data_IF_580712142427
#
_entry.id   IF_580712142427
#
_cell.length_a   1.000
_cell.length_b   1.000
_cell.length_c   1.000
_cell.angle_alpha   90.00
_cell.angle_beta   90.00
_cell.angle_gamma   90.00
#
_symmetry.space_group_name_H-M   'P 1'
#
loop_
_entity.id
_entity.type
_entity.pdbx_description
1 polymer ?
#
# COMPACT_ATOMS: atom_id res chain seq x y z
N UNK A 1 -12.45 6.40 -10.97
CA UNK A 1 -12.87 5.61 -9.43
C UNK A 1 -12.88 6.64 -8.02
N UNK A 2 -14.32 6.31 -7.43
CA UNK A 2 -14.37 6.82 -5.58
C UNK A 2 -13.34 7.10 -5.09
N UNK A 3 -13.12 7.86 -4.58
CA UNK A 3 -11.52 8.14 -3.72
C UNK A 3 -12.12 6.60 -2.49
N UNK A 4 -12.80 6.29 -1.83
CA UNK A 4 -13.30 5.03 -0.90
C UNK A 4 -12.97 3.67 -1.64
N UNK A 5 -13.56 3.79 -2.69
CA UNK A 5 -13.44 1.95 -3.53
C UNK A 5 -12.31 2.51 -3.78
N UNK A 6 -11.17 3.12 -4.24
CA UNK A 6 -9.93 2.58 -4.49
C UNK A 6 -9.41 2.46 -3.25
N UNK A 7 -9.26 3.21 -2.21
CA UNK A 7 -9.16 3.28 -0.63
C UNK A 7 -9.13 1.38 -0.15
N UNK A 8 -10.46 0.93 -0.59
CA UNK A 8 -10.29 -0.08 -0.19
C UNK A 8 -9.90 -1.55 -1.28
N UNK A 9 -9.54 -1.04 -1.99
CA UNK A 9 -8.81 -1.97 -3.58
C UNK A 9 -7.23 -1.71 -2.80
N UNK A 10 -6.60 -0.35 -2.99
CA UNK A 10 -5.17 -0.06 -2.09
C UNK A 10 -5.05 -1.77 -0.53
N UNK A 11 -6.07 -0.90 0.48
CA UNK A 11 -5.94 -1.61 1.72
C UNK A 11 -6.41 -3.32 1.58
N UNK A 12 -7.16 -3.77 0.59
CA UNK A 12 -7.44 -5.11 0.37
C UNK A 12 -6.17 -5.74 -0.31
N UNK A 13 -5.02 -5.10 -1.30
CA UNK A 13 -4.10 -5.60 -1.71
C UNK A 13 -2.72 -5.24 -0.98
N UNK A 14 -2.86 -4.50 0.25
CA UNK A 14 -1.74 -4.38 0.76
C UNK A 14 -0.71 -2.83 0.33
N UNK A 15 -0.88 -2.29 -0.33
CA UNK A 15 -0.92 -1.20 -0.61
C UNK A 15 -1.04 0.25 0.18
N UNK A 16 0.22 0.71 -0.67
CA UNK A 16 -0.16 2.49 0.31
C UNK A 16 -1.01 3.19 -0.86
N UNK A 17 -0.86 4.85 -0.06
CA UNK A 17 -2.35 5.48 -0.74
C UNK A 17 -2.07 5.58 -2.49
N UNK A 18 -0.50 5.30 -2.69
CA UNK A 18 0.05 5.97 -4.10
C UNK A 18 0.11 4.55 -4.87
N UNK A 19 -0.70 3.11 -3.98
CA UNK A 19 -0.51 1.72 -4.96
C UNK A 19 0.94 1.56 -4.71
N UNK A 20 1.25 1.69 -4.07
CA UNK A 20 2.90 0.79 -3.93
C UNK A 20 2.67 -0.02 -2.68
N UNK A 21 3.86 -1.26 -3.19
CA UNK A 21 3.64 -2.70 -2.11
C UNK A 21 4.11 -3.78 -2.92
N UNK A 22 4.27 -4.51 -2.58
CA UNK A 22 3.83 -6.28 -3.19
C UNK A 22 3.23 -7.03 -3.39
N UNK A 23 1.53 -6.60 -3.08
CA UNK A 23 0.62 -7.54 -3.42
C UNK A 23 0.66 -7.95 -2.49
N UNK A 24 0.77 -8.57 -1.36
CA UNK A 24 0.88 -9.18 -0.58
C UNK A 24 -0.30 -10.41 0.40
N UNK A 25 -1.15 -9.11 0.24
CA UNK A 25 -2.47 -10.23 0.50
C UNK A 25 -3.66 -9.39 -0.61
N UNK A 26 -4.82 -10.68 -0.44
CA UNK A 26 -5.76 -10.21 -1.28
C UNK A 26 -7.32 -10.46 -0.53
N UNK A 27 -7.75 -9.92 0.24
CA UNK A 27 -8.48 -10.29 0.58
C UNK A 27 -9.19 -8.97 1.96
N UNK A 28 -10.57 -8.56 1.89
CA UNK A 28 -11.55 -7.68 2.33
C UNK A 28 -12.22 -8.58 2.89
N UNK A 29 -12.51 -8.41 4.54
CA UNK A 29 -14.10 -9.16 5.39
C UNK A 29 -14.70 -7.89 5.56
N UNK A 30 -15.98 -8.09 5.70
CA UNK A 30 -16.74 -6.75 5.80
C UNK A 30 -18.46 -7.26 6.21
N UNK A 31 -19.08 -6.75 6.77
CA UNK A 31 -20.78 -7.45 6.81
C UNK A 31 -21.49 -6.20 6.62
N UNK A 32 -23.14 -6.19 6.50
CA UNK A 32 -23.87 -5.40 6.12
C UNK A 32 -23.83 -3.91 7.36
N UNK A 33 -23.28 -4.07 8.33
CA UNK A 33 -23.38 -3.15 9.46
C UNK A 33 -22.17 -1.89 9.31
N UNK A 34 -21.62 -2.18 8.34
CA UNK A 34 -20.31 -1.60 7.77
C UNK A 34 -20.54 -0.80 6.36
N UNK A 35 -20.26 0.07 6.29
CA UNK A 35 -20.11 1.72 5.23
C UNK A 35 -19.55 0.82 4.00
N UNK A 36 -18.39 -0.12 4.60
CA UNK A 36 -17.10 -0.59 3.46
C UNK A 36 -18.25 -1.69 2.74
N UNK A 37 -19.24 -2.36 3.20
CA UNK A 37 -19.57 -3.61 2.73
C UNK A 37 -20.40 -2.78 1.03
N UNK A 38 -21.36 -2.30 1.18
CA UNK A 38 -21.35 -1.30 0.08
C UNK A 38 -20.81 -0.84 -1.31
N UNK A 39 -19.31 -0.28 -0.42
CA UNK A 39 -18.17 0.19 -0.89
C UNK A 39 -17.59 -1.56 -1.81
N UNK A 40 -17.62 -1.86 -0.89
CA UNK A 40 -17.24 -3.62 -1.63
C UNK A 40 -18.06 -4.22 -2.68
N UNK A 41 -19.42 -4.15 -2.20
CA UNK A 41 -20.13 -4.66 -3.75
C UNK A 41 -20.68 -3.67 -4.87
N UNK A 42 -20.47 -1.99 -4.64
CA UNK A 42 -19.99 -1.59 -5.53
C UNK A 42 -18.83 -1.92 -6.01
N UNK A 43 -17.92 -2.23 -5.96
CA UNK A 43 -16.31 -2.94 -6.62
C UNK A 43 -16.79 -4.28 -7.14
N UNK A 44 -17.82 -5.03 -6.41
CA UNK A 44 -17.98 -6.19 -7.13
C UNK A 44 -18.90 -6.45 -8.38
N UNK A 45 -19.62 -5.44 -8.27
CA UNK A 45 -20.82 -4.66 -9.53
C UNK A 45 -20.09 -4.53 -10.75
N UNK A 46 -18.61 -3.62 -10.10
CA UNK A 46 -17.65 -3.23 -11.48
C UNK A 46 -16.80 -4.05 -12.03
N UNK A 47 -16.97 -5.42 -11.28
CA UNK A 47 -15.98 -6.39 -12.08
C UNK A 47 -14.57 -6.10 -11.28
N UNK A 48 -14.22 -5.41 -10.10
CA UNK A 48 -12.90 -5.36 -9.42
C UNK A 48 -12.26 -6.07 -8.47
N UNK A 49 -13.96 -6.22 -7.90
CA UNK A 49 -13.66 -7.08 -6.71
C UNK A 49 -14.70 -8.64 -6.77
N UNK A 50 -14.21 -9.92 -6.47
CA UNK A 50 -15.22 -11.25 -6.57
C UNK A 50 -15.89 -11.14 -4.82
N UNK A 51 -16.80 -11.92 -4.58
CA UNK A 51 -17.38 -11.93 -2.91
C UNK A 51 -17.84 -13.26 -2.38
N UNK A 52 -17.06 -14.24 -1.70
CA UNK A 52 -18.08 -15.13 -1.06
C UNK A 52 -18.72 -14.51 0.33
N UNK A 53 -20.53 -14.68 0.33
CA UNK A 53 -21.62 -14.67 1.07
C UNK A 53 -20.94 -15.71 2.47
N UNK A 54 -21.12 -14.71 3.58
CA UNK A 54 -21.58 -15.18 4.62
C UNK A 54 -20.19 -16.65 5.03
N UNK A 55 -18.94 -16.52 4.88
CA UNK A 55 -18.38 -17.34 4.81
C UNK A 55 -18.10 -17.76 6.29
N UNK A 56 -17.83 -18.91 6.73
CA UNK A 56 -17.81 -19.43 7.97
C UNK A 56 -16.30 -18.89 8.97
N UNK A 57 -15.25 -18.87 7.89
CA UNK A 57 -14.06 -18.43 8.12
C UNK A 57 -13.98 -16.99 8.29
N UNK A 58 -15.26 -16.07 7.75
CA UNK A 58 -15.17 -15.17 8.11
C UNK A 58 -16.36 -14.68 8.99
N UNK A 59 -16.49 -15.60 10.04
CA UNK A 59 -17.18 -14.98 11.35
C UNK A 59 -18.48 -14.76 10.91
N UNK A 60 -19.51 -15.32 9.68
CA UNK A 60 -20.81 -14.98 8.87
C UNK A 60 -20.61 -13.44 8.54
N UNK A 61 -19.44 -12.95 7.98
CA UNK A 61 -19.42 -11.92 7.09
C UNK A 61 -19.28 -12.12 5.71
N UNK A 62 -19.13 -11.29 4.77
CA UNK A 62 -18.93 -11.44 3.38
C UNK A 62 -17.39 -11.56 3.64
N UNK A 63 -16.46 -12.27 2.20
CA UNK A 63 -15.30 -12.39 2.25
C UNK A 63 -15.12 -11.90 0.59
N UNK A 64 -14.31 -10.29 0.43
CA UNK A 64 -14.17 -10.44 -0.74
C UNK A 64 -12.60 -10.58 -1.39
N UNK A 65 -12.16 -10.61 -2.67
CA UNK A 65 -10.90 -10.66 -3.28
C UNK A 65 -10.84 -9.47 -4.14
N UNK A 66 -9.48 -9.20 -4.96
CA UNK A 66 -9.55 -8.42 -5.81
C UNK A 66 -9.46 -8.84 -6.68
N UNK A 67 -9.57 -8.62 -7.94
CA UNK A 67 -9.72 -9.23 -9.44
C UNK A 67 -8.25 -8.81 -10.18
N UNK A 68 -8.06 -9.49 -11.25
CA UNK A 68 -6.65 -9.24 -12.04
C UNK A 68 -7.46 -7.32 -12.51
N UNK A 69 -8.51 -7.18 -12.97
CA UNK A 69 -9.15 -5.82 -13.28
C UNK A 69 -8.85 -5.07 -11.65
N UNK A 70 -9.22 -5.40 -10.82
CA UNK A 70 -9.06 -4.66 -10.02
C UNK A 70 -7.95 -4.08 -9.80
N UNK A 71 -6.95 -4.92 -9.71
CA UNK A 71 -5.22 -4.85 -9.55
C UNK A 71 -4.96 -3.81 -11.11
N UNK A 72 -5.64 -3.86 -11.82
CA UNK A 72 -4.95 -2.70 -12.60
C UNK A 72 -5.31 -1.63 -12.73
N UNK A 73 -7.00 -1.58 -12.15
CA UNK A 73 -7.75 -0.26 -12.03
C UNK A 73 -6.63 0.26 -10.65
N UNK A 74 -6.52 -0.49 -9.31
CA UNK A 74 -5.31 0.55 -8.64
C UNK A 74 -3.98 0.94 -8.87
N UNK A 75 -3.30 0.15 -10.35
CA UNK A 75 -2.25 0.74 -10.73
C UNK A 75 -2.74 2.37 -11.97
N UNK A 76 -3.82 2.04 -12.51
CA UNK A 76 -4.26 3.38 -13.29
C UNK A 76 -4.66 4.35 -12.21
N UNK A 77 -5.63 4.26 -11.14
CA UNK A 77 -6.39 5.13 -10.70
C UNK A 77 -5.80 5.76 -8.96
N UNK A 78 -4.79 4.97 -8.53
CA UNK A 78 -3.69 5.48 -7.85
C UNK A 78 -2.72 6.76 -8.37
N UNK A 79 -2.80 8.08 -7.25
CA UNK A 79 -1.99 8.91 -7.25
C UNK A 79 -0.42 9.16 -7.65
N UNK A 80 -0.29 9.86 -8.34
CA UNK A 80 1.80 9.85 -8.59
C UNK A 80 1.71 9.77 -7.28
N UNK A 81 2.69 9.29 -6.93
CA UNK A 81 4.03 9.85 -5.35
C UNK A 81 4.27 10.94 -5.47
N UNK A 82 4.32 11.69 -4.23
CA UNK A 82 4.91 13.67 -4.17
C UNK A 82 6.48 12.46 -4.70
N UNK A 83 7.33 13.95 -5.16
CA UNK A 83 8.56 13.92 -5.35
C UNK A 83 9.13 14.59 -4.05
N UNK A 84 10.22 13.46 -3.56
CA UNK A 84 10.76 13.89 -2.44
C UNK A 84 11.98 14.71 -2.27
N UNK A 85 11.99 16.00 -1.99
CA UNK A 85 13.58 16.47 -1.89
C UNK A 85 14.65 15.88 -1.39
N UNK A 86 15.64 16.05 -1.90
CA UNK A 86 16.69 15.76 -1.31
C UNK A 86 17.20 15.17 0.37
N UNK A 87 16.66 15.99 1.54
CA UNK A 87 16.56 16.10 2.29
C UNK A 87 15.07 14.91 3.07
N UNK A 88 14.15 15.08 2.56
CA UNK A 88 12.84 13.66 2.45
C UNK A 88 13.42 12.47 2.13
N UNK A 89 14.56 12.61 0.88
CA UNK A 89 14.84 10.99 0.80
C UNK A 89 16.05 10.64 1.79
N UNK A 90 16.87 11.27 2.16
CA UNK A 90 17.72 10.70 3.38
C UNK A 90 16.95 10.60 4.54
N UNK A 91 15.63 11.19 4.92
CA UNK A 91 15.19 10.52 6.10
C UNK A 91 14.68 9.62 5.70
N UNK A 92 13.72 9.35 4.51
CA UNK A 92 13.15 7.83 3.84
C UNK A 92 14.33 6.63 3.89
N UNK A 93 15.56 7.00 3.55
CA UNK A 93 16.34 6.02 3.35
C UNK A 93 17.47 5.68 4.95
N UNK A 94 16.96 6.84 5.84
CA UNK A 94 16.87 6.35 7.31
C UNK A 94 16.33 5.57 8.14
N UNK A 95 15.00 5.66 7.59
CA UNK A 95 13.87 5.12 8.59
C UNK A 95 13.76 3.35 7.87
N UNK A 96 14.42 3.22 6.35
CA UNK A 96 14.58 2.15 5.35
C UNK A 96 15.32 1.48 5.96
N UNK A 97 16.67 1.70 6.48
CA UNK A 97 18.08 1.60 7.02
C UNK A 97 17.60 0.13 8.37
N UNK A 98 16.41 0.35 8.93
CA UNK A 98 15.35 0.26 10.55
C UNK A 98 17.25 -0.40 10.94
N UNK A 99 17.68 0.38 11.55
CA UNK A 99 18.91 -0.01 12.39
C UNK A 99 19.21 1.07 14.17
N UNK A 100 19.69 0.85 14.20
CA UNK A 100 19.58 1.78 15.80
C UNK A 100 20.20 3.38 16.00
N UNK A 101 21.07 3.11 14.80
CA UNK A 101 21.47 4.90 14.75
C UNK A 101 20.38 6.03 14.69
N UNK A 102 20.25 7.01 15.62
CA UNK A 102 19.50 8.25 15.17
C UNK A 102 19.69 8.74 13.31
N UNK A 103 19.14 9.82 13.47
CA UNK A 103 19.13 10.32 11.81
C UNK A 103 20.32 11.13 11.48
N UNK A 104 20.87 11.59 12.69
CA UNK A 104 21.97 12.42 12.30
C UNK A 104 23.40 11.66 11.91
N UNK A 105 23.78 10.41 13.49
CA UNK A 105 24.24 9.43 13.07
C UNK A 105 24.55 8.47 11.95
N UNK A 106 23.42 8.52 11.20
CA UNK A 106 23.61 8.02 9.83
C UNK A 106 23.73 8.63 9.31
N UNK A 107 23.34 10.10 8.93
CA UNK A 107 24.25 10.71 7.80
C UNK A 107 25.78 11.14 7.82
N UNK A 108 25.70 11.47 9.38
CA UNK A 108 27.81 11.49 9.44
C UNK A 108 28.18 10.20 8.80
N UNK A 109 27.88 8.95 8.97
CA UNK A 109 28.20 7.88 8.52
C UNK A 109 27.75 7.67 6.98
N UNK A 110 26.51 7.60 6.73
CA UNK A 110 26.65 7.95 5.04
C UNK A 110 27.33 9.03 4.49
N UNK A 111 28.07 9.75 4.83
CA UNK A 111 28.52 11.22 4.46
C UNK A 111 30.46 10.54 4.50
N UNK A 112 30.49 10.15 5.64
CA UNK A 112 31.99 9.27 5.65
C UNK A 112 32.14 7.96 4.44
N UNK A 113 31.27 7.10 4.14
CA UNK A 113 30.72 6.61 3.10
C UNK A 113 31.35 6.77 1.85
N UNK A 114 30.95 7.79 1.82
CA UNK A 114 30.92 8.54 0.14
C UNK A 114 32.15 9.40 0.03
N UNK A 115 33.17 9.28 1.28
CA UNK A 115 33.75 10.08 0.68
C UNK A 115 35.18 9.14 0.82
N UNK A 116 35.18 8.16 1.37
CA UNK A 116 36.02 6.58 1.19
C UNK A 116 35.54 6.52 0.00
N UNK A 117 34.57 6.06 -0.52
CA UNK A 117 34.72 5.97 -2.12
C UNK A 117 35.17 6.68 -3.08
N UNK A 118 34.61 7.94 -2.67
CA UNK A 118 35.34 8.85 -3.86
C UNK A 118 36.92 8.97 -3.54
N UNK A 119 38.13 8.68 -2.45
CA UNK A 119 39.29 8.56 -2.24
C UNK A 119 39.47 7.39 -3.14
N UNK A 120 38.50 6.45 -2.95
CA UNK A 120 39.11 5.30 -3.76
C UNK A 120 39.08 4.60 -5.68
N UNK A 121 38.44 6.03 -6.17
CA UNK A 121 38.17 6.18 -7.61
C UNK A 121 38.86 7.11 -8.21
#
# INVERSE_FOLDING_TARGET
MKPSLLHILQHSLGLDEYGRGTFYRNHFVTGEASKDHADCLALVDAGFMGIRKSHPLAGGDDAFWVTEDGKRAVREYSPKPPTLTRGQQRYQAWLDYDGGMSFIEYLKWKSHQRQQMRDLA
#
